data_IF_412450147353
#
_entry.id   IF_412450147353
#
_cell.length_a   1.000
_cell.length_b   1.000
_cell.length_c   1.000
_cell.angle_alpha   90.00
_cell.angle_beta   90.00
_cell.angle_gamma   90.00
#
_symmetry.space_group_name_H-M   'P 1'
#
loop_
_entity.id
_entity.type
_entity.pdbx_description
1 polymer ?
#
# COMPACT_ATOMS: atom_id res chain seq x y z
N UNK A 1 -24.03 6.53 -21.77
CA UNK A 1 -24.56 5.52 -21.63
C UNK A 1 -23.56 4.61 -21.44
N UNK A 2 -22.59 4.32 -22.47
CA UNK A 2 -21.75 3.60 -22.02
C UNK A 2 -20.69 3.07 -20.99
N UNK A 3 -20.21 4.34 -20.49
CA UNK A 3 -19.83 4.51 -19.12
C UNK A 3 -20.37 3.63 -17.79
N UNK A 4 -22.01 4.07 -18.17
CA UNK A 4 -22.74 3.31 -16.83
C UNK A 4 -22.92 1.82 -17.17
N UNK A 5 -23.07 1.62 -18.17
CA UNK A 5 -23.06 -0.15 -18.26
C UNK A 5 -21.71 -0.87 -18.16
N UNK A 6 -20.26 -0.10 -18.15
CA UNK A 6 -19.36 -1.00 -17.69
C UNK A 6 -19.12 -0.59 -16.34
N UNK A 7 -19.20 0.22 -15.74
CA UNK A 7 -19.51 0.36 -14.07
C UNK A 7 -20.41 -0.64 -13.37
N UNK A 8 -21.80 -0.94 -14.39
CA UNK A 8 -22.66 -1.73 -13.64
C UNK A 8 -21.95 -3.30 -13.74
N UNK A 9 -21.44 -3.58 -14.50
CA UNK A 9 -20.88 -5.05 -15.22
C UNK A 9 -19.77 -5.38 -14.41
N UNK A 10 -18.91 -4.21 -14.05
CA UNK A 10 -17.77 -4.01 -12.73
C UNK A 10 -18.28 -4.25 -11.69
N UNK A 11 -18.85 -3.42 -11.12
CA UNK A 11 -20.11 -3.54 -9.73
C UNK A 11 -20.39 -4.90 -9.73
N UNK A 12 -21.22 -5.93 -10.56
CA UNK A 12 -21.66 -6.86 -10.51
C UNK A 12 -20.69 -7.84 -10.28
N UNK A 13 -19.08 -8.31 -11.36
CA UNK A 13 -18.04 -8.72 -11.40
C UNK A 13 -17.44 -8.62 -9.84
N UNK A 14 -17.00 -7.54 -9.14
CA UNK A 14 -16.46 -7.31 -7.64
C UNK A 14 -17.13 -7.84 -7.00
N UNK A 15 -18.50 -7.83 -6.89
CA UNK A 15 -19.34 -8.37 -5.80
C UNK A 15 -19.00 -10.00 -5.88
N UNK A 16 -19.35 -10.61 -6.71
CA UNK A 16 -18.72 -12.19 -7.73
C UNK A 16 -17.56 -12.63 -6.59
N UNK A 17 -16.53 -11.73 -7.05
CA UNK A 17 -14.90 -11.91 -6.40
C UNK A 17 -14.71 -12.01 -5.36
N UNK A 18 -15.69 -10.97 -4.33
CA UNK A 18 -15.55 -10.96 -3.26
C UNK A 18 -15.66 -11.68 -2.31
N UNK A 19 -17.20 -12.29 -2.82
CA UNK A 19 -18.04 -13.40 -2.34
C UNK A 19 -17.01 -14.66 -2.33
N UNK A 20 -16.69 -15.00 -3.67
CA UNK A 20 -15.57 -16.01 -4.01
C UNK A 20 -14.30 -15.99 -2.51
N UNK A 21 -13.72 -15.03 -2.58
CA UNK A 21 -12.20 -14.55 -1.70
C UNK A 21 -12.82 -14.79 -0.24
N UNK A 22 -13.77 -14.59 0.06
CA UNK A 22 -14.20 -14.60 1.09
C UNK A 22 -14.60 -16.01 2.11
N UNK A 23 -15.19 -16.76 0.42
CA UNK A 23 -15.16 -18.13 0.91
C UNK A 23 -14.50 -18.80 1.49
N UNK A 24 -13.27 -18.37 0.39
CA UNK A 24 -12.28 -19.57 0.22
C UNK A 24 -10.87 -18.99 1.60
N UNK A 25 -11.82 -17.91 1.68
CA UNK A 25 -10.68 -17.36 3.26
C UNK A 25 -10.66 -17.57 4.24
N UNK A 26 -9.47 -18.19 5.30
CA UNK A 26 -9.84 -18.23 6.38
C UNK A 26 -10.00 -17.06 7.70
N UNK A 27 -11.48 -16.99 8.41
CA UNK A 27 -12.21 -16.31 8.99
C UNK A 27 -10.93 -15.65 10.67
N UNK A 28 -9.96 -16.75 10.82
CA UNK A 28 -9.16 -16.58 11.36
C UNK A 28 -7.96 -15.57 11.18
N UNK A 29 -7.52 -15.16 9.80
CA UNK A 29 -7.01 -15.35 9.51
C UNK A 29 -7.33 -13.71 8.71
N UNK A 30 -6.73 -12.33 8.95
CA UNK A 30 -6.89 -11.07 8.74
C UNK A 30 -8.43 -10.63 8.00
N UNK A 31 -8.44 -9.45 7.38
CA UNK A 31 -9.73 -8.91 7.05
C UNK A 31 -10.88 -9.10 6.12
N UNK A 32 -11.97 -9.32 6.16
CA UNK A 32 -12.81 -9.58 5.07
C UNK A 32 -12.65 -8.68 3.74
N UNK A 33 -12.53 -9.52 2.60
CA UNK A 33 -12.34 -8.38 1.30
C UNK A 33 -13.96 -7.88 1.07
N UNK A 34 -14.16 -6.73 0.38
CA UNK A 34 -14.53 -5.89 0.22
C UNK A 34 -15.08 -6.00 -1.25
N UNK A 35 -15.99 -5.12 -2.30
CA UNK A 35 -16.42 -5.68 -3.64
C UNK A 35 -15.37 -4.32 -4.16
N UNK A 36 -15.24 -3.47 -3.46
CA UNK A 36 -13.85 -2.03 -3.60
C UNK A 36 -12.52 -2.51 -3.94
N UNK A 37 -12.06 -3.66 -3.25
CA UNK A 37 -10.45 -4.07 -3.55
C UNK A 37 -10.89 -4.90 -4.91
N UNK A 38 -11.67 -5.43 -5.62
CA UNK A 38 -11.92 -5.52 -7.09
C UNK A 38 -11.86 -5.36 -8.04
N UNK A 39 -12.55 -3.97 -7.50
CA UNK A 39 -13.13 -2.87 -8.81
C UNK A 39 -12.11 -2.09 -9.27
N UNK A 40 -11.77 -2.15 -10.96
CA UNK A 40 -10.66 -1.25 -11.15
C UNK A 40 -10.89 0.42 -11.59
N UNK A 41 -12.26 0.64 -11.53
CA UNK A 41 -12.89 1.98 -11.67
C UNK A 41 -12.48 2.77 -10.17
N UNK A 42 -12.93 1.93 -9.18
CA UNK A 42 -12.82 2.65 -7.48
C UNK A 42 -11.35 2.47 -7.78
N UNK A 43 -10.90 3.72 -7.15
CA UNK A 43 -9.47 3.67 -6.24
C UNK A 43 -10.21 2.99 -4.57
N UNK A 44 -9.51 1.74 -4.52
CA UNK A 44 -9.30 1.51 -3.27
C UNK A 44 -8.71 2.96 -2.37
N UNK A 45 -9.12 3.19 -1.08
CA UNK A 45 -8.28 3.87 -0.39
C UNK A 45 -6.87 3.34 -0.20
N UNK A 46 -5.90 3.85 -1.19
CA UNK A 46 -4.82 3.27 -0.98
C UNK A 46 -4.50 3.51 1.23
N UNK A 47 -4.20 1.96 1.52
CA UNK A 47 -3.65 1.78 3.02
C UNK A 47 -2.59 3.18 3.60
N UNK A 48 -3.49 4.44 3.84
CA UNK A 48 -2.10 4.72 4.12
C UNK A 48 -0.75 4.58 5.08
N UNK A 49 -0.07 4.22 4.13
CA UNK A 49 1.01 3.72 4.94
C UNK A 49 1.27 4.85 5.79
N UNK A 50 1.14 4.01 7.41
CA UNK A 50 0.57 4.77 8.53
C UNK A 50 2.09 5.39 8.96
N UNK A 51 1.73 6.66 8.76
CA UNK A 51 2.48 7.58 8.50
C UNK A 51 3.27 7.90 9.69
N UNK A 52 4.80 7.19 9.14
CA UNK A 52 5.94 6.94 10.15
C UNK A 52 6.08 7.97 10.97
N UNK A 53 5.82 7.84 12.30
CA UNK A 53 5.50 9.01 13.25
C UNK A 53 7.11 9.36 13.85
N UNK A 54 8.37 9.47 12.54
CA UNK A 54 9.55 9.85 12.60
C UNK A 54 9.59 11.07 12.45
N UNK A 55 10.44 11.93 13.09
CA UNK A 55 11.63 13.27 12.60
C UNK A 55 11.79 12.84 11.16
N UNK A 56 11.71 13.85 10.13
CA UNK A 56 12.54 13.31 9.07
C UNK A 56 13.65 13.22 9.24
N UNK A 57 14.97 13.85 10.49
CA UNK A 57 15.98 13.64 10.88
C UNK A 57 16.30 11.97 10.61
N UNK A 58 15.13 10.92 11.48
CA UNK A 58 15.14 9.81 11.37
C UNK A 58 15.80 8.63 9.81
N UNK A 59 15.53 9.66 8.50
CA UNK A 59 15.64 9.29 7.68
C UNK A 59 17.05 9.52 7.19
N UNK A 60 17.40 10.67 7.53
CA UNK A 60 18.66 10.83 7.28
C UNK A 60 19.91 10.03 8.08
N UNK A 61 19.21 9.90 9.24
CA UNK A 61 20.27 8.89 9.86
C UNK A 61 20.40 7.46 9.24
N UNK A 62 19.37 6.52 8.84
CA UNK A 62 19.11 5.46 8.44
C UNK A 62 19.58 5.24 7.02
N UNK A 63 18.77 6.45 5.55
CA UNK A 63 19.80 6.65 4.37
C UNK A 63 21.21 7.57 4.08
N UNK A 64 22.04 8.24 4.89
CA UNK A 64 22.96 8.28 5.05
C UNK A 64 24.11 8.24 6.15
N UNK A 65 23.81 7.96 6.82
CA UNK A 65 25.12 7.60 8.16
C UNK A 65 24.75 6.64 8.09
N UNK A 66 23.88 5.16 7.63
CA UNK A 66 23.86 4.11 7.70
C UNK A 66 24.95 4.14 6.17
N UNK A 67 24.65 4.86 5.08
CA UNK A 67 25.76 4.31 4.22
C UNK A 67 27.16 4.71 3.79
N UNK A 68 27.39 5.33 5.17
CA UNK A 68 28.75 6.18 5.56
C UNK A 68 29.45 4.74 5.95
N UNK A 69 29.47 3.36 6.81
CA UNK A 69 29.93 2.18 6.84
C UNK A 69 30.36 1.51 5.95
N UNK A 70 29.48 1.84 4.21
CA UNK A 70 29.95 0.70 3.60
C UNK A 70 31.08 1.61 1.98
N UNK A 71 31.24 2.99 2.35
CA UNK A 71 31.58 3.46 1.30
C UNK A 71 32.27 4.69 1.55
N UNK A 72 33.72 4.63 2.26
CA UNK A 72 34.47 5.73 2.19
C UNK A 72 34.08 7.30 2.39
N UNK A 73 33.84 7.21 3.70
CA UNK A 73 33.63 8.77 4.19
C UNK A 73 34.95 9.26 4.86
N UNK A 74 35.62 10.26 4.03
CA UNK A 74 36.66 11.13 4.26
C UNK A 74 36.09 11.83 5.13
N UNK A 75 37.21 11.95 6.14
CA UNK A 75 36.89 13.04 6.97
C UNK A 75 36.91 14.10 6.53
N UNK A 76 35.70 15.10 7.07
CA UNK A 76 35.97 16.52 6.95
C UNK A 76 37.37 17.23 7.94
N UNK A 77 38.29 17.61 7.54
CA UNK A 77 39.63 17.82 8.05
C UNK A 77 39.01 19.30 9.41
N UNK A 78 40.44 18.83 10.22
CA UNK A 78 40.46 19.70 11.38
C UNK A 78 40.75 21.09 10.49
N UNK A 79 39.30 22.18 11.54
CA UNK A 79 40.10 23.72 11.74
C UNK A 79 39.19 23.83 12.83
#
# INVERSE_FOLDING_TARGET
MAEGCIGESWNHTSAVLALLANAHRDPRKGRAFGPADFHPMRKTPARKPAAIKGDIRLLKTIFVDNHCVDNLCGKPGAN
#
